data_IF_064319721373
#
_entry.id   IF_064319721373
#
_cell.length_a   1.000
_cell.length_b   1.000
_cell.length_c   1.000
_cell.angle_alpha   90.00
_cell.angle_beta   90.00
_cell.angle_gamma   90.00
#
_symmetry.space_group_name_H-M   'P 1'
#
loop_
_entity.id
_entity.type
_entity.pdbx_description
1 polymer ?
#
# COMPACT_ATOMS: atom_id res chain seq x y z
N UNK A 1 11.21 7.42 -9.24
CA UNK A 1 11.23 5.97 -8.37
C UNK A 1 9.86 5.34 -7.88
N UNK A 2 9.66 3.88 -8.52
CA UNK A 2 8.87 3.13 -8.85
C UNK A 2 8.34 2.04 -7.54
N UNK A 3 7.04 2.31 -7.45
CA UNK A 3 6.35 1.33 -6.79
C UNK A 3 6.39 0.14 -6.90
N UNK A 4 7.41 0.11 -6.38
CA UNK A 4 7.89 -2.13 -6.90
C UNK A 4 7.10 -3.09 -5.88
N UNK A 5 6.40 -3.46 -6.72
CA UNK A 5 5.67 -5.20 -6.07
C UNK A 5 6.92 -6.21 -6.61
N UNK A 6 6.96 -6.67 -4.72
CA UNK A 6 7.71 -7.79 -5.25
C UNK A 6 6.98 -9.47 -4.92
N UNK A 7 6.90 -10.11 -5.80
CA UNK A 7 6.55 -11.31 -5.74
C UNK A 7 7.71 -12.66 -5.50
N UNK A 8 7.02 -13.20 -4.34
CA UNK A 8 8.24 -14.22 -3.92
C UNK A 8 7.84 -15.42 -4.59
N UNK A 9 8.36 -16.23 -4.92
CA UNK A 9 8.24 -17.34 -5.18
C UNK A 9 8.31 -18.68 -4.36
N UNK A 10 7.33 -19.65 -4.29
CA UNK A 10 8.42 -20.60 -3.12
C UNK A 10 8.69 -21.71 -4.33
N UNK A 11 10.03 -22.51 -3.56
CA UNK A 11 10.71 -23.39 -3.69
C UNK A 11 9.96 -24.47 -4.19
N UNK A 12 9.07 -24.83 -4.78
CA UNK A 12 8.50 -26.45 -4.87
C UNK A 12 9.18 -27.57 -5.23
N UNK A 13 9.45 -28.43 -4.28
CA UNK A 13 9.77 -29.64 -3.94
C UNK A 13 9.75 -30.59 -5.31
N UNK A 14 9.13 -29.76 -6.86
CA UNK A 14 8.60 -31.01 -7.70
C UNK A 14 10.19 -30.89 -9.08
N UNK A 15 10.04 -31.74 -9.99
CA UNK A 15 11.35 -31.58 -11.14
C UNK A 15 11.70 -30.38 -11.62
N UNK A 16 12.75 -30.20 -11.59
CA UNK A 16 13.46 -28.87 -12.01
C UNK A 16 12.60 -27.73 -13.27
N UNK A 17 12.40 -29.02 -14.12
CA UNK A 17 11.74 -28.71 -15.11
C UNK A 17 10.16 -27.72 -15.47
N UNK A 18 9.67 -29.32 -14.28
CA UNK A 18 7.89 -27.91 -14.31
C UNK A 18 8.43 -26.30 -13.26
N UNK A 19 9.24 -26.71 -12.73
CA UNK A 19 9.44 -25.17 -12.03
C UNK A 19 9.66 -24.08 -12.72
N UNK A 20 11.25 -24.20 -13.76
CA UNK A 20 11.63 -23.23 -15.02
C UNK A 20 10.23 -22.87 -15.68
N UNK A 21 9.43 -23.83 -16.27
CA UNK A 21 8.15 -23.34 -17.31
C UNK A 21 7.27 -22.56 -16.39
N UNK A 22 6.51 -22.93 -15.11
CA UNK A 22 5.73 -22.28 -14.59
C UNK A 22 6.47 -21.09 -14.23
N UNK A 23 7.55 -20.79 -14.14
CA UNK A 23 8.41 -19.07 -13.62
C UNK A 23 8.56 -18.20 -14.76
N UNK A 24 8.92 -19.28 -16.07
CA UNK A 24 8.51 -18.40 -17.29
C UNK A 24 6.99 -17.79 -17.96
N UNK A 25 6.43 -18.82 -17.33
CA UNK A 25 4.80 -18.60 -17.80
C UNK A 25 4.38 -17.42 -16.73
N UNK A 26 4.46 -17.27 -15.67
CA UNK A 26 4.46 -15.93 -14.62
C UNK A 26 4.66 -14.69 -15.28
N UNK A 27 6.17 -15.18 -15.77
CA UNK A 27 7.13 -13.76 -16.19
C UNK A 27 6.38 -13.27 -17.44
N UNK A 28 6.32 -13.93 -18.72
CA UNK A 28 6.06 -14.11 -20.17
C UNK A 28 4.38 -13.14 -19.70
N UNK A 29 3.54 -13.75 -19.31
CA UNK A 29 2.05 -13.42 -19.16
C UNK A 29 2.25 -11.64 -18.04
N UNK A 30 3.37 -11.34 -17.07
CA UNK A 30 3.20 -10.11 -16.60
C UNK A 30 3.87 -9.30 -17.43
N UNK A 31 4.81 -9.64 -18.16
CA UNK A 31 5.97 -8.88 -18.62
C UNK A 31 4.68 -8.39 -20.11
N UNK A 32 3.65 -8.73 -20.58
CA UNK A 32 2.65 -8.64 -21.50
C UNK A 32 1.78 -7.08 -21.38
N UNK A 33 1.74 -6.90 -20.15
CA UNK A 33 1.08 -5.52 -19.78
C UNK A 33 2.21 -4.46 -19.59
N UNK A 34 3.74 -4.83 -19.88
CA UNK A 34 4.43 -3.58 -19.91
C UNK A 34 5.23 -3.46 -18.76
N UNK A 35 4.65 -4.35 -17.75
CA UNK A 35 5.04 -4.16 -16.24
C UNK A 35 7.06 -4.71 -16.38
N UNK A 36 7.96 -3.54 -16.17
CA UNK A 36 9.23 -4.07 -16.15
C UNK A 36 9.37 -5.28 -15.08
N UNK A 37 9.61 -6.56 -15.34
CA UNK A 37 9.83 -7.26 -14.10
C UNK A 37 11.88 -7.77 -14.46
N UNK A 38 12.28 -7.38 -13.34
CA UNK A 38 13.69 -7.67 -13.01
C UNK A 38 13.54 -8.79 -12.01
N UNK A 39 13.57 -10.53 -12.66
CA UNK A 39 13.74 -11.72 -12.26
C UNK A 39 15.15 -12.35 -11.36
N UNK A 40 15.48 -11.88 -9.91
CA UNK A 40 16.41 -12.99 -9.30
C UNK A 40 15.54 -13.84 -8.73
N UNK A 41 16.78 -15.15 -8.65
CA UNK A 41 16.34 -16.46 -8.64
C UNK A 41 15.09 -16.82 -8.17
N UNK A 42 14.56 -16.06 -6.94
CA UNK A 42 12.98 -16.64 -6.44
C UNK A 42 12.08 -15.02 -6.22
N UNK A 43 12.28 -14.17 -6.74
CA UNK A 43 12.15 -12.72 -6.36
C UNK A 43 11.74 -11.78 -7.58
N UNK A 44 10.71 -11.46 -8.37
CA UNK A 44 10.09 -10.98 -8.95
C UNK A 44 9.29 -9.42 -8.81
N UNK A 45 10.55 -8.48 -9.47
CA UNK A 45 10.38 -7.21 -8.99
C UNK A 45 9.67 -6.79 -10.08
N UNK A 46 8.66 -5.73 -9.84
CA UNK A 46 7.41 -5.35 -10.90
C UNK A 46 7.41 -3.37 -10.83
N UNK A 47 8.22 -3.19 -11.32
CA UNK A 47 7.87 -1.41 -11.83
C UNK A 47 7.19 -0.76 -12.35
N UNK A 48 6.41 0.02 -12.19
CA UNK A 48 5.46 1.09 -12.38
C UNK A 48 6.32 2.60 -12.82
N UNK A 49 6.02 3.18 -14.09
CA UNK A 49 6.14 4.83 -14.03
C UNK A 49 4.89 5.72 -14.30
N UNK A 50 4.77 6.65 -13.41
CA UNK A 50 3.80 7.20 -14.20
C UNK A 50 3.39 7.99 -15.52
N UNK A 51 3.99 7.53 -16.63
CA UNK A 51 3.81 7.51 -18.24
C UNK A 51 3.18 6.47 -18.54
N UNK A 52 2.73 5.77 -17.84
CA UNK A 52 1.88 4.39 -18.15
C UNK A 52 0.79 4.97 -18.08
N UNK A 53 0.01 5.26 -19.16
CA UNK A 53 -1.32 5.35 -19.25
C UNK A 53 -2.12 4.35 -18.50
N UNK A 54 -1.73 3.20 -18.47
CA UNK A 54 -2.50 2.37 -17.47
C UNK A 54 -2.72 2.49 -16.17
N UNK A 55 -1.33 2.87 -15.43
CA UNK A 55 -1.73 3.99 -13.71
C UNK A 55 -2.42 4.96 -13.97
N UNK A 56 -2.91 5.72 -15.19
CA UNK A 56 -3.58 6.63 -14.76
C UNK A 56 -5.36 6.04 -15.22
N UNK A 57 -5.61 4.71 -15.64
CA UNK A 57 -6.66 4.22 -16.25
C UNK A 57 -7.02 3.42 -14.42
N UNK A 58 -5.96 2.90 -14.21
CA UNK A 58 -5.92 1.98 -12.46
C UNK A 58 -6.72 2.65 -11.60
N UNK A 59 -6.25 4.38 -11.62
CA UNK A 59 -6.70 5.45 -10.84
C UNK A 59 -8.36 5.79 -10.94
N UNK A 60 -8.58 5.53 -12.63
CA UNK A 60 -10.15 5.97 -12.60
C UNK A 60 -10.65 4.81 -11.84
N UNK A 61 -10.17 3.99 -12.40
CA UNK A 61 -10.73 2.28 -12.28
C UNK A 61 -11.44 2.09 -11.06
N UNK A 62 -9.97 2.57 -9.98
CA UNK A 62 -10.36 2.38 -8.42
C UNK A 62 -10.83 3.83 -7.89
N UNK A 63 -11.52 4.52 -8.04
CA UNK A 63 -12.11 6.32 -8.23
C UNK A 63 -11.61 6.91 -7.58
N UNK A 64 -10.30 7.02 -7.71
CA UNK A 64 -9.06 7.71 -6.30
C UNK A 64 -9.68 9.27 -6.30
N UNK A 65 -9.55 9.61 -5.03
CA UNK A 65 -10.43 10.89 -5.63
C UNK A 65 -9.03 11.81 -5.00
N UNK A 66 -8.76 12.94 -5.95
CA UNK A 66 -8.37 14.21 -6.03
C UNK A 66 -8.25 15.56 -5.97
N UNK A 67 -7.48 16.27 -5.61
CA UNK A 67 -7.96 18.28 -5.35
C UNK A 67 -8.01 18.23 -6.70
N UNK A 68 -9.32 19.07 -7.09
CA UNK A 68 -9.27 20.09 -8.35
C UNK A 68 -8.75 21.06 -8.01
N UNK A 69 -7.91 21.74 -9.08
CA UNK A 69 -7.20 23.07 -8.88
C UNK A 69 -8.30 24.55 -8.07
N UNK A 70 -8.13 25.36 -7.71
CA UNK A 70 -8.91 26.02 -6.97
C UNK A 70 -9.56 26.90 -7.66
N UNK A 71 -9.72 27.20 -9.36
CA UNK A 71 -9.93 28.49 -10.01
C UNK A 71 -11.47 27.34 -10.55
N UNK A 72 -11.26 26.00 -10.58
CA UNK A 72 -12.37 24.94 -11.07
C UNK A 72 -13.35 25.08 -9.84
N UNK A 73 -13.06 25.45 -8.39
CA UNK A 73 -13.98 25.03 -7.16
C UNK A 73 -13.30 24.38 -6.26
N UNK A 74 -12.59 24.42 -6.58
CA UNK A 74 -11.56 23.06 -5.29
C UNK A 74 -12.11 21.67 -4.95
N UNK A 75 -11.66 21.37 -3.86
CA UNK A 75 -12.34 20.43 -2.95
C UNK A 75 -11.85 18.87 -4.00
N UNK A 76 -12.56 17.91 -3.29
CA UNK A 76 -12.10 16.57 -3.74
C UNK A 76 -13.10 15.93 -4.74
N UNK A 77 -12.68 15.25 -6.13
CA UNK A 77 -13.51 14.77 -6.92
C UNK A 77 -12.88 13.15 -7.65
N UNK A 78 -13.75 12.49 -7.87
CA UNK A 78 -13.27 11.45 -8.21
C UNK A 78 -12.10 11.67 -9.74
N UNK A 79 -11.26 10.92 -9.63
CA UNK A 79 -10.12 11.13 -10.80
C UNK A 79 -10.47 10.36 -12.16
N UNK A 80 -10.63 11.51 -13.34
CA UNK A 80 -11.09 10.92 -14.55
C UNK A 80 -10.28 11.38 -15.12
N UNK A 81 -9.41 10.16 -16.54
CA UNK A 81 -8.09 10.61 -16.96
C UNK A 81 -8.58 12.06 -18.16
N UNK A 82 -10.29 11.96 -18.86
CA UNK A 82 -10.64 13.16 -19.64
C UNK A 82 -10.90 13.85 -19.20
N UNK A 83 -10.59 14.20 -18.20
CA UNK A 83 -10.99 15.66 -17.08
C UNK A 83 -9.15 15.75 -16.45
N UNK A 84 -8.14 15.37 -17.43
CA UNK A 84 -6.55 15.42 -16.49
C UNK A 84 -6.23 16.72 -16.04
N UNK A 85 -6.92 17.38 -16.91
CA UNK A 85 -6.10 19.14 -16.48
C UNK A 85 -7.07 20.06 -15.20
N UNK A 86 -7.96 19.55 -14.96
CA UNK A 86 -8.94 19.89 -13.97
C UNK A 86 -8.42 20.09 -12.44
N UNK A 87 -6.96 18.97 -12.41
CA UNK A 87 -6.87 18.29 -11.20
C UNK A 87 -5.45 18.89 -10.45
N UNK A 88 -4.89 19.17 -9.31
CA UNK A 88 -4.37 19.61 -9.32
C UNK A 88 -2.72 18.90 -8.83
N UNK A 89 -1.48 19.70 -9.39
CA UNK A 89 -0.03 18.92 -8.57
C UNK A 89 -0.18 18.17 -10.41
N UNK A 90 -0.94 17.96 -10.93
CA UNK A 90 -0.80 16.93 -12.54
C UNK A 90 0.68 17.05 -12.97
N UNK A 91 1.59 18.32 -12.70
CA UNK A 91 2.84 18.32 -13.21
C UNK A 91 3.61 17.28 -12.42
N UNK A 92 3.54 17.40 -11.43
CA UNK A 92 4.92 16.47 -10.30
C UNK A 92 3.94 15.17 -10.34
N UNK A 93 4.85 14.68 -10.76
CA UNK A 93 4.23 12.71 -11.06
C UNK A 93 4.08 12.34 -9.62
N UNK A 94 5.29 12.46 -8.53
CA UNK A 94 5.28 12.18 -7.45
C UNK A 94 4.20 12.14 -6.60
N UNK A 95 3.42 13.68 -6.75
CA UNK A 95 2.69 14.27 -6.08
C UNK A 95 1.63 14.16 -6.38
N UNK A 96 1.18 13.60 -7.51
CA UNK A 96 -0.15 13.23 -8.13
C UNK A 96 -0.39 12.02 -7.84
N UNK A 97 0.44 10.98 -7.86
CA UNK A 97 -0.29 9.75 -7.40
C UNK A 97 1.25 9.36 -6.23
N UNK A 98 0.81 9.33 -5.00
CA UNK A 98 1.20 9.23 -3.83
C UNK A 98 1.94 7.38 -4.15
N UNK A 99 2.66 6.72 -3.00
CA UNK A 99 3.32 5.48 -3.42
C UNK A 99 2.50 4.76 -2.64
N UNK A 100 1.68 5.12 -1.31
CA UNK A 100 0.34 4.03 -1.07
C UNK A 100 -0.46 3.80 -2.13
N UNK A 101 -0.78 4.56 -3.30
CA UNK A 101 -2.19 4.86 -4.34
C UNK A 101 -1.28 4.01 -4.96
N UNK A 102 -0.16 4.34 -5.67
CA UNK A 102 0.85 3.32 -6.88
C UNK A 102 0.42 1.87 -6.83
N UNK A 103 1.28 1.62 -5.35
CA UNK A 103 0.99 0.30 -5.01
C UNK A 103 -0.28 0.04 -5.03
N UNK A 104 -1.16 0.51 -4.44
CA UNK A 104 -3.05 0.21 -4.93
C UNK A 104 -3.17 -0.57 -5.92
N UNK A 105 -2.75 0.66 -7.17
CA UNK A 105 -3.05 0.38 -8.65
C UNK A 105 -2.15 -0.61 -8.70
N UNK A 106 -1.51 -0.87 -8.60
CA UNK A 106 -0.38 -2.30 -8.95
C UNK A 106 -1.28 -3.62 -8.13
N UNK A 107 -1.19 -3.74 -7.02
CA UNK A 107 -1.61 -4.43 -6.68
C UNK A 107 -3.27 -5.24 -7.08
N UNK A 108 -3.99 -3.95 -7.38
CA UNK A 108 -6.13 -3.87 -8.13
C UNK A 108 -5.44 -4.66 -9.32
N UNK A 109 -4.13 -4.24 -9.96
CA UNK A 109 -4.24 -5.19 -11.57
C UNK A 109 -3.82 -6.49 -10.92
N UNK A 110 -2.77 -6.72 -10.48
CA UNK A 110 -2.13 -7.90 -9.96
C UNK A 110 -3.32 -9.19 -10.06
N UNK A 111 -4.31 -8.63 -8.80
CA UNK A 111 -5.37 -9.00 -8.18
C UNK A 111 -6.66 -9.09 -9.87
N UNK A 112 -6.52 -8.38 -10.43
CA UNK A 112 -7.79 -8.92 -11.40
C UNK A 112 -7.44 -9.61 -12.56
N UNK A 113 -5.96 -9.93 -12.66
CA UNK A 113 -5.26 -10.87 -13.58
C UNK A 113 -6.37 -12.42 -14.02
N UNK A 114 -6.65 -12.56 -14.74
CA UNK A 114 -7.58 -13.46 -15.40
C UNK A 114 -7.14 -14.73 -16.24
N UNK A 115 -6.84 -15.91 -15.73
CA UNK A 115 -6.64 -16.98 -16.48
C UNK A 115 -7.47 -17.01 -17.92
N UNK A 116 -6.45 -17.68 -18.63
CA UNK A 116 -7.33 -17.93 -20.23
C UNK A 116 -7.07 -19.63 -20.44
N UNK A 117 -7.58 -20.17 -21.46
CA UNK A 117 -7.69 -21.36 -20.83
C UNK A 117 -6.73 -22.38 -21.84
N UNK A 118 -5.93 -21.35 -22.39
CA UNK A 118 -4.54 -22.07 -22.93
C UNK A 118 -3.36 -22.27 -21.40
N UNK A 119 -3.91 -22.03 -20.89
CA UNK A 119 -2.76 -21.45 -19.56
C UNK A 119 -3.11 -22.75 -18.96
N UNK A 120 -3.83 -23.30 -18.61
CA UNK A 120 -4.51 -24.85 -18.30
C UNK A 120 -3.35 -26.33 -18.46
N UNK A 121 -2.72 -26.27 -19.41
CA UNK A 121 -1.78 -27.29 -19.81
C UNK A 121 -0.68 -27.11 -19.64
N UNK A 122 -0.18 -25.52 -18.85
CA UNK A 122 0.59 -25.42 -18.90
C UNK A 122 1.56 -25.70 -17.35
N UNK A 123 0.42 -25.59 -16.69
CA UNK A 123 0.74 -25.64 -15.17
C UNK A 123 0.11 -26.59 -14.72
N UNK A 124 0.57 -27.68 -13.44
CA UNK A 124 -0.17 -28.43 -13.30
C UNK A 124 -1.49 -28.15 -12.27
N UNK A 125 -1.95 -26.79 -12.82
CA UNK A 125 -2.93 -26.35 -11.65
C UNK A 125 -4.51 -26.13 -13.11
N UNK A 126 -5.01 -27.09 -13.05
CA UNK A 126 -6.56 -26.64 -13.67
C UNK A 126 -7.13 -25.33 -13.20
N UNK A 127 -6.98 -24.34 -13.75
CA UNK A 127 -7.80 -22.77 -13.36
C UNK A 127 -9.82 -23.33 -14.21
N UNK A 128 -10.07 -22.55 -13.16
CA UNK A 128 -11.64 -22.37 -13.25
C UNK A 128 -11.70 -21.10 -14.78
N UNK A 129 -12.58 -21.10 -15.38
CA UNK A 129 -12.78 -20.16 -16.53
C UNK A 129 -13.23 -18.62 -15.56
N UNK A 130 -12.30 -17.78 -16.00
CA UNK A 130 -12.36 -16.87 -15.72
C UNK A 130 -12.20 -16.70 -14.23
N UNK A 131 -10.87 -17.07 -13.96
CA UNK A 131 -10.76 -17.12 -12.41
C UNK A 131 -9.55 -16.60 -12.49
N UNK A 132 -9.46 -15.65 -10.93
CA UNK A 132 -8.10 -14.51 -11.05
C UNK A 132 -7.14 -15.14 -10.46
N UNK A 133 -5.94 -15.31 -11.44
CA UNK A 133 -4.90 -15.75 -11.42
C UNK A 133 -3.97 -15.37 -10.25
N UNK A 134 -3.24 -14.61 -9.45
CA UNK A 134 -3.12 -14.45 -8.76
C UNK A 134 -2.96 -15.21 -7.07
N UNK A 135 -4.41 -15.13 -6.37
CA UNK A 135 -4.74 -15.69 -5.63
C UNK A 135 -5.04 -17.52 -5.77
N UNK A 136 -5.48 -17.91 -7.08
CA UNK A 136 -5.09 -19.19 -7.20
C UNK A 136 -3.77 -19.96 -7.05
N UNK A 137 -2.57 -19.40 -7.72
CA UNK A 137 -1.29 -19.42 -7.78
C UNK A 137 -1.53 -18.88 -5.83
N UNK A 138 -0.93 -18.42 -5.09
CA UNK A 138 -1.08 -18.44 -3.58
C UNK A 138 -1.86 -19.15 -3.12
N UNK A 139 -2.93 -19.94 -3.20
CA UNK A 139 -3.67 -20.88 -2.61
C UNK A 139 -2.93 -22.41 -2.96
N UNK A 140 -2.39 -22.21 -4.14
CA UNK A 140 -1.38 -23.26 -4.77
C UNK A 140 -0.04 -23.15 -4.00
N UNK A 141 0.37 -22.65 -3.02
CA UNK A 141 1.47 -22.20 -2.80
C UNK A 141 2.81 -22.02 -3.41
N UNK A 142 2.66 -21.84 -4.95
CA UNK A 142 3.66 -21.06 -6.02
C UNK A 142 3.92 -19.79 -5.92
N UNK A 143 2.91 -18.84 -5.33
CA UNK A 143 3.00 -17.58 -5.19
C UNK A 143 3.06 -17.59 -3.29
N UNK A 144 4.17 -17.35 -2.73
CA UNK A 144 4.35 -16.95 -1.49
C UNK A 144 3.08 -15.61 -0.70
N UNK A 145 3.94 -14.63 -1.38
CA UNK A 145 3.55 -13.75 -0.47
C UNK A 145 3.63 -12.40 -2.18
N UNK A 146 2.87 -11.41 -1.72
CA UNK A 146 3.12 -10.04 -3.00
C UNK A 146 2.96 -8.54 -2.15
N UNK A 147 4.22 -7.98 -1.54
CA UNK A 147 4.17 -6.91 -1.10
C UNK A 147 4.51 -5.51 -2.03
N UNK A 148 4.30 -4.38 -1.54
CA UNK A 148 5.18 -3.43 -2.17
C UNK A 148 6.51 -3.38 -1.30
N UNK A 149 7.19 -2.86 -2.06
CA UNK A 149 8.37 -2.41 -1.39
C UNK A 149 8.67 -0.86 -1.08
N UNK A 150 8.99 -0.70 0.24
CA UNK A 150 9.46 0.34 0.79
C UNK A 150 10.45 1.43 0.46
N UNK A 151 10.12 2.47 -0.67
CA UNK A 151 11.06 3.59 -0.74
C UNK A 151 11.37 3.84 0.38
N UNK A 152 13.29 4.02 -0.05
CA UNK A 152 13.88 4.28 1.83
C UNK A 152 14.55 6.05 2.00
N UNK A 153 13.89 6.84 0.33
CA UNK A 153 14.55 8.18 0.80
C UNK A 153 12.71 8.62 1.41
N UNK A 154 11.70 8.97 0.99
CA UNK A 154 10.45 8.81 1.36
C UNK A 154 10.57 8.53 2.99
N UNK A 155 10.73 6.65 3.34
CA UNK A 155 10.73 6.68 5.06
C UNK A 155 11.71 7.03 6.11
N UNK A 156 13.41 8.01 5.31
CA UNK A 156 14.19 8.21 5.86
C UNK A 156 13.64 9.75 6.01
N UNK A 157 12.70 10.89 5.44
CA UNK A 157 12.15 11.74 5.53
C UNK A 157 11.12 11.54 6.37
N UNK A 158 10.16 10.62 6.65
CA UNK A 158 9.09 10.67 7.35
C UNK A 158 9.64 10.33 9.03
N UNK A 159 10.84 9.59 9.02
CA UNK A 159 11.07 9.02 9.61
C UNK A 159 12.07 10.39 10.62
N UNK A 160 12.76 11.10 9.43
CA UNK A 160 13.16 12.27 10.39
C UNK A 160 12.18 13.44 10.96
N UNK A 161 11.18 13.52 10.38
CA UNK A 161 9.73 14.73 10.56
C UNK A 161 8.84 14.16 12.02
N UNK A 162 8.98 12.59 11.85
CA UNK A 162 7.95 12.23 12.92
C UNK A 162 8.80 11.83 14.38
N UNK A 163 9.57 10.61 13.79
CA UNK A 163 9.98 9.97 14.90
C UNK A 163 11.15 10.68 15.65
N UNK A 164 12.02 11.33 14.85
CA UNK A 164 13.32 12.25 15.22
C UNK A 164 13.24 13.40 16.01
N UNK A 165 11.89 14.18 16.11
CA UNK A 165 11.65 15.61 16.27
C UNK A 165 10.60 15.31 17.27
N UNK A 166 10.35 13.92 17.28
CA UNK A 166 9.21 13.82 18.86
C UNK A 166 8.42 15.33 18.78
N UNK A 167 7.26 15.15 17.57
CA UNK A 167 6.43 15.91 17.48
C UNK A 167 5.14 15.97 18.05
N UNK A 168 4.61 17.03 18.82
CA UNK A 168 3.25 16.31 19.99
C UNK A 168 2.39 16.44 19.11
N UNK A 169 2.32 16.47 17.69
CA UNK A 169 1.32 16.46 16.72
C UNK A 169 1.80 15.69 15.14
N UNK A 170 1.34 14.74 15.03
CA UNK A 170 1.72 13.37 14.41
C UNK A 170 1.77 14.06 12.72
N UNK A 171 2.55 13.91 11.83
CA UNK A 171 2.23 14.56 10.30
C UNK A 171 1.28 13.15 9.82
N UNK A 172 0.40 13.64 9.84
CA UNK A 172 -0.60 12.57 9.10
C UNK A 172 -0.83 12.29 7.91
N UNK A 173 -0.51 13.89 7.46
CA UNK A 173 -0.94 13.51 5.64
C UNK A 173 0.24 12.92 5.25
N UNK A 174 1.63 12.93 5.56
CA UNK A 174 2.66 12.23 5.27
C UNK A 174 3.09 10.62 5.38
N UNK A 175 2.15 10.75 6.68
CA UNK A 175 2.03 8.94 6.95
C UNK A 175 1.18 8.60 6.28
N UNK A 176 -0.48 8.93 5.55
CA UNK A 176 -1.31 8.90 4.78
C UNK A 176 -0.83 8.61 2.95
N UNK A 177 -0.05 9.58 3.07
CA UNK A 177 0.82 9.59 1.30
C UNK A 177 1.85 8.11 1.44
N UNK A 178 2.24 7.59 2.67
CA UNK A 178 3.19 6.81 2.87
C UNK A 178 2.55 5.46 2.64
N UNK A 179 1.93 5.33 3.90
CA UNK A 179 1.35 4.49 4.01
C UNK A 179 -0.33 3.68 3.85
N UNK A 180 -0.92 4.55 3.50
CA UNK A 180 -2.46 4.47 3.08
C UNK A 180 -3.06 5.20 4.42
N UNK A 181 -4.62 5.54 3.85
CA UNK A 181 -5.74 6.22 4.95
C UNK A 181 -5.73 5.38 5.92
N UNK A 182 -6.08 3.97 5.98
CA UNK A 182 -6.10 3.03 6.80
C UNK A 182 -5.26 3.32 8.26
N UNK A 183 -3.95 3.09 7.86
CA UNK A 183 -2.44 3.49 8.62
C UNK A 183 -3.19 4.60 9.42
N UNK A 184 -3.08 5.64 8.84
CA UNK A 184 -3.20 7.26 8.68
C UNK A 184 -3.92 7.41 9.72
N UNK A 185 -5.08 6.60 9.98
CA UNK A 185 -6.28 6.82 10.44
C UNK A 185 -6.01 6.19 11.97
N UNK A 186 -5.48 5.04 12.09
CA UNK A 186 -5.03 4.37 13.20
C UNK A 186 -4.16 5.51 14.07
N UNK A 187 -2.90 5.92 13.79
CA UNK A 187 -2.38 7.13 13.99
C UNK A 187 -2.48 8.35 14.80
N UNK A 188 -3.67 8.68 13.77
CA UNK A 188 -5.06 9.45 13.96
C UNK A 188 -5.53 9.50 15.20
N UNK A 189 -6.09 7.98 15.25
CA UNK A 189 -7.12 7.92 16.30
C UNK A 189 -6.13 7.73 17.36
N UNK A 190 -4.55 7.17 17.21
CA UNK A 190 -3.73 7.25 18.77
C UNK A 190 -3.20 8.10 19.37
N UNK A 191 -2.82 9.47 18.35
CA UNK A 191 -2.68 10.31 18.99
C UNK A 191 -3.91 11.20 19.71
N UNK A 192 -4.88 11.28 19.23
CA UNK A 192 -6.30 11.50 19.82
C UNK A 192 -6.82 10.89 20.89
N UNK A 193 -6.27 9.43 21.49
CA UNK A 193 -6.87 8.74 22.24
C UNK A 193 -5.47 8.96 23.50
N UNK A 194 -4.28 9.23 22.98
CA UNK A 194 -3.37 9.75 24.04
C UNK A 194 -3.65 11.21 24.62
N UNK A 195 -4.07 12.39 23.73
CA UNK A 195 -4.62 13.05 24.14
C UNK A 195 -5.63 13.70 25.06
N UNK A 196 -6.56 12.62 24.96
CA UNK A 196 -7.52 12.09 25.47
C UNK A 196 -7.48 11.79 27.25
N UNK A 197 -6.08 11.03 27.05
CA UNK A 197 -5.65 10.48 28.27
C UNK A 197 -4.70 11.44 29.31
N UNK A 198 -4.51 12.99 28.68
CA UNK A 198 -3.82 13.74 29.71
C UNK A 198 -4.76 13.95 31.03
N UNK A 199 -6.25 14.39 30.21
CA UNK A 199 -7.65 14.86 31.29
C UNK A 199 -7.23 14.14 32.78
N UNK A 200 -7.55 12.51 32.35
CA UNK A 200 -7.86 11.63 33.65
C UNK A 200 -6.74 11.70 34.30
N UNK A 201 -5.17 11.61 33.22
CA UNK A 201 -3.37 11.58 34.07
C UNK A 201 -3.97 12.75 34.96
N UNK A 202 -3.65 13.68 34.74
CA UNK A 202 -4.08 15.13 35.46
C UNK A 202 -4.75 15.10 36.78
N UNK A 203 -6.14 14.47 36.50
CA UNK A 203 -7.06 14.59 37.50
C UNK A 203 -6.53 13.57 38.94
N UNK A 204 -6.18 11.98 37.79
CA UNK A 204 -5.67 10.79 39.19
C UNK A 204 -4.67 11.33 39.50
N UNK A 205 -3.41 11.97 38.90
CA UNK A 205 -2.46 12.50 39.52
C UNK A 205 -2.28 13.86 40.84
N UNK A 206 -3.65 14.62 40.59
CA UNK A 206 -3.72 15.66 41.70
C UNK A 206 -4.40 14.82 42.41
N UNK A 207 -5.34 14.01 42.45
CA UNK A 207 -6.24 13.32 43.15
C UNK A 207 -4.75 12.28 44.25
N UNK A 208 -4.21 11.83 43.56
CA UNK A 208 -3.07 10.97 44.40
C UNK A 208 -2.29 12.14 45.61
N UNK A 209 -1.72 13.30 44.55
CA UNK A 209 -0.77 14.50 45.64
C UNK A 209 -1.92 15.02 46.53
N UNK A 210 -3.17 15.20 46.79
CA UNK A 210 -3.71 15.97 47.48
C UNK A 210 -4.83 15.08 48.25
N UNK A 211 -5.16 13.90 48.18
CA UNK A 211 -5.97 12.60 48.63
C UNK A 211 -4.82 11.97 49.79
N UNK A 212 -4.30 12.67 50.76
CA UNK A 212 -3.45 12.19 51.85
C UNK A 212 -4.02 10.58 51.86
N UNK A 213 -3.18 9.38 51.93
CA UNK A 213 -2.60 8.18 52.18
C UNK A 213 -2.90 7.71 53.31
N UNK A 214 -2.55 9.18 54.66
CA UNK A 214 -1.85 9.06 55.96
C UNK A 214 -3.78 9.59 56.89
N UNK A 215 -4.58 9.74 56.35
CA UNK A 215 -5.94 10.03 56.97
C UNK A 215 -6.49 9.00 57.14
N UNK A 216 -6.39 7.85 56.23
CA UNK A 216 -7.40 6.46 56.34
C UNK A 216 -6.71 5.61 57.58
N UNK A 217 -5.09 5.89 58.12
CA UNK A 217 -4.92 5.25 58.62
C UNK A 217 -5.49 5.76 60.43
N UNK A 218 -6.07 6.69 60.58
CA UNK A 218 -5.84 7.51 62.01
C UNK A 218 -7.58 7.34 62.32
N UNK A 219 -8.19 6.69 62.02
CA UNK A 219 -9.39 6.20 61.67
C UNK A 219 -10.39 4.51 62.45
N UNK A 220 -9.38 3.80 62.22
CA UNK A 220 -9.49 2.72 62.96
C UNK A 220 -8.55 1.86 64.09
#
# INVERSE_FOLDING_TARGET
>A
MNSIVVALLHEYLGSALSHALSLEYVRNYIESFKIKSSCSENTVLYSSELQDSSLLTGAEELRIKKSLLPEHGGGLREFSVDEFSLFDNVMDEKLFLSTSERSNIVHHFLMSLRACREDSDMCSIKFANDQCMIPSLQSAGIILQIFPLHEPSELNKLTSIWIRRWVVLQPLDEIKEYFGTKVAFYFAWLGHYTYSLIFPSVVGLAVWLFVNPNVSFYYY
#
